data_IF_198625764136
#
_entry.id   IF_198625764136
#
_cell.length_a   1.000
_cell.length_b   1.000
_cell.length_c   1.000
_cell.angle_alpha   90.00
_cell.angle_beta   90.00
_cell.angle_gamma   90.00
#
_symmetry.space_group_name_H-M   'P 1'
#
loop_
_entity.id
_entity.type
_entity.pdbx_description
1 polymer ?
#
# COMPACT_ATOMS: atom_id res chain seq x y z
N UNK A 1 37.73 -43.00 -27.34
CA UNK A 1 36.09 -42.86 -26.73
C UNK A 1 35.29 -41.55 -26.41
N UNK A 2 34.43 -42.31 -27.73
CA UNK A 2 33.50 -41.35 -27.89
C UNK A 2 32.33 -40.74 -26.82
N UNK A 3 32.37 -39.80 -25.85
CA UNK A 3 31.38 -39.98 -25.15
C UNK A 3 30.32 -38.86 -25.66
N UNK A 4 29.19 -39.63 -26.23
CA UNK A 4 27.95 -38.98 -26.76
C UNK A 4 26.94 -38.40 -25.57
N UNK A 5 27.07 -37.38 -25.40
CA UNK A 5 25.63 -36.65 -24.61
C UNK A 5 24.31 -36.75 -25.34
N UNK A 6 23.57 -37.57 -24.31
CA UNK A 6 22.70 -37.98 -25.19
C UNK A 6 21.54 -36.47 -24.69
N UNK A 7 20.99 -36.64 -25.56
CA UNK A 7 19.99 -34.96 -25.65
C UNK A 7 18.92 -34.52 -24.35
N UNK A 8 18.97 -33.94 -24.09
CA UNK A 8 17.58 -33.24 -23.49
C UNK A 8 17.28 -31.99 -24.08
N UNK A 9 16.17 -32.30 -25.18
CA UNK A 9 15.44 -30.89 -25.57
C UNK A 9 14.69 -30.82 -24.56
N UNK A 10 15.49 -29.38 -24.08
CA UNK A 10 14.55 -28.16 -23.24
C UNK A 10 13.68 -27.82 -24.19
N UNK A 11 12.52 -28.09 -24.14
CA UNK A 11 11.34 -27.70 -24.97
C UNK A 11 10.99 -26.62 -23.65
N UNK A 12 10.92 -25.55 -24.33
CA UNK A 12 11.08 -24.01 -23.34
C UNK A 12 9.45 -24.35 -23.87
N UNK A 13 8.39 -24.09 -22.95
CA UNK A 13 6.96 -24.21 -22.98
C UNK A 13 6.62 -22.90 -23.57
N UNK A 14 6.50 -23.36 -24.52
CA UNK A 14 6.08 -22.11 -25.97
C UNK A 14 5.22 -21.24 -25.26
N UNK A 15 5.78 -19.72 -25.65
CA UNK A 15 4.52 -18.95 -24.82
C UNK A 15 3.06 -19.05 -25.35
N UNK A 16 3.02 -19.47 -26.61
CA UNK A 16 2.03 -20.37 -26.54
C UNK A 16 0.55 -20.89 -25.63
N UNK A 17 1.74 -21.65 -24.84
CA UNK A 17 0.73 -22.34 -23.75
C UNK A 17 0.40 -21.51 -22.78
N UNK A 18 1.21 -20.62 -22.25
CA UNK A 18 1.04 -19.29 -21.23
C UNK A 18 -0.29 -18.78 -21.96
N UNK A 19 -0.39 -17.72 -22.82
CA UNK A 19 -1.57 -17.50 -23.50
C UNK A 19 -2.66 -18.22 -23.48
N UNK A 20 -2.69 -19.30 -24.05
CA UNK A 20 -3.49 -20.06 -24.36
C UNK A 20 -4.49 -20.43 -23.16
N UNK A 21 -3.39 -20.89 -21.81
CA UNK A 21 -3.82 -20.85 -20.49
C UNK A 21 -4.59 -19.46 -19.84
N UNK A 22 -4.39 -18.26 -20.46
CA UNK A 22 -5.31 -17.55 -19.88
C UNK A 22 -6.36 -16.88 -20.54
N UNK A 23 -6.43 -17.44 -22.05
CA UNK A 23 -7.66 -17.41 -22.45
C UNK A 23 -8.44 -18.23 -21.74
N UNK A 24 -7.94 -19.74 -21.66
CA UNK A 24 -9.13 -20.45 -21.11
C UNK A 24 -9.45 -19.91 -19.69
N UNK A 25 -9.05 -19.27 -18.73
CA UNK A 25 -9.54 -18.96 -17.62
C UNK A 25 -10.69 -17.59 -17.98
N UNK A 26 -11.49 -17.61 -18.74
CA UNK A 26 -12.65 -16.69 -18.87
C UNK A 26 -12.81 -15.27 -18.15
N UNK A 27 -11.21 -14.93 -17.50
CA UNK A 27 -10.84 -13.78 -16.62
C UNK A 27 -10.76 -12.34 -17.29
N UNK A 28 -12.01 -11.76 -17.30
CA UNK A 28 -11.59 -10.76 -18.03
C UNK A 28 -10.26 -9.84 -17.86
N UNK A 29 -10.28 -8.87 -18.98
CA UNK A 29 -8.41 -8.48 -18.59
C UNK A 29 -8.43 -7.31 -18.02
N UNK A 30 -9.87 -6.89 -16.99
CA UNK A 30 -9.65 -6.13 -15.88
C UNK A 30 -9.30 -6.12 -14.58
N UNK A 31 -9.86 -7.74 -14.63
CA UNK A 31 -9.70 -8.94 -13.20
C UNK A 31 -8.27 -8.83 -13.18
N UNK A 32 -8.05 -9.62 -14.29
CA UNK A 32 -6.30 -10.14 -14.14
C UNK A 32 -5.71 -9.12 -13.95
N UNK A 33 -5.64 -7.47 -14.43
CA UNK A 33 -4.74 -6.53 -13.95
C UNK A 33 -4.88 -6.25 -12.62
N UNK A 34 -6.51 -6.19 -12.14
CA UNK A 34 -6.73 -5.84 -10.35
C UNK A 34 -5.89 -6.68 -9.83
N UNK A 35 -5.80 -7.95 -9.94
CA UNK A 35 -5.31 -9.25 -9.07
C UNK A 35 -3.67 -9.18 -9.57
N UNK A 36 -3.26 -8.92 -10.31
CA UNK A 36 -1.91 -8.23 -10.45
C UNK A 36 -1.29 -7.34 -9.36
N UNK A 37 -2.14 -6.47 -9.34
CA UNK A 37 -1.90 -4.83 -8.80
C UNK A 37 -2.37 -5.44 -7.38
N UNK A 38 -3.04 -6.36 -6.92
CA UNK A 38 -3.26 -6.01 -5.76
C UNK A 38 -2.01 -7.01 -5.13
N UNK A 39 -1.78 -8.16 -5.97
CA UNK A 39 -0.60 -8.53 -5.51
C UNK A 39 0.75 -8.62 -5.55
N UNK A 40 0.99 -7.30 -6.24
CA UNK A 40 1.96 -6.26 -6.48
C UNK A 40 1.98 -5.03 -5.13
N UNK A 41 0.84 -4.14 -4.66
CA UNK A 41 0.87 -3.61 -3.78
C UNK A 41 1.24 -4.16 -2.07
N UNK A 42 0.49 -5.52 -1.92
CA UNK A 42 0.28 -6.49 -1.10
C UNK A 42 1.79 -7.08 -0.66
N UNK A 43 2.77 -7.12 -1.94
CA UNK A 43 4.08 -7.67 -1.67
C UNK A 43 4.73 -6.06 -1.55
N UNK A 44 4.28 -4.96 -1.75
CA UNK A 44 5.33 -3.86 -1.72
C UNK A 44 5.10 -3.39 0.07
N UNK A 45 5.94 -3.12 0.76
CA UNK A 45 5.92 -2.25 2.17
C UNK A 45 5.37 -1.17 2.00
N UNK A 46 4.05 -1.00 2.61
CA UNK A 46 2.91 0.15 2.66
C UNK A 46 4.52 1.27 3.25
N UNK A 47 4.61 2.00 2.25
CA UNK A 47 5.44 3.05 2.13
C UNK A 47 4.35 4.35 2.60
N UNK A 48 3.65 4.15 3.62
CA UNK A 48 2.95 5.47 4.50
C UNK A 48 4.27 6.02 5.20
N UNK A 49 4.76 6.93 4.90
CA UNK A 49 5.56 8.03 5.03
C UNK A 49 4.91 8.41 6.31
N UNK A 50 5.76 7.96 7.57
CA UNK A 50 5.20 8.01 8.53
C UNK A 50 5.29 9.82 8.91
N UNK A 51 4.41 10.48 8.59
CA UNK A 51 3.65 11.91 9.55
C UNK A 51 2.49 11.58 9.68
N UNK A 52 2.91 11.33 11.05
CA UNK A 52 2.19 11.54 12.28
C UNK A 52 0.71 12.30 12.02
N UNK A 53 -0.08 11.31 12.43
CA UNK A 53 -1.76 11.73 12.13
C UNK A 53 -1.70 13.11 12.61
N UNK A 54 -2.88 13.93 12.08
CA UNK A 54 -3.24 15.07 12.36
C UNK A 54 -3.85 14.97 14.07
N UNK A 55 -4.53 13.85 13.98
CA UNK A 55 -5.32 13.02 15.04
C UNK A 55 -3.87 13.07 16.33
N UNK A 56 -2.94 12.17 16.15
CA UNK A 56 -1.57 12.09 16.77
C UNK A 56 -1.21 13.34 17.39
N UNK A 57 -0.92 14.59 16.39
CA UNK A 57 -0.19 15.55 16.44
C UNK A 57 -0.83 16.34 17.81
N UNK A 58 -2.11 16.84 17.54
CA UNK A 58 -3.16 17.24 18.44
C UNK A 58 -2.92 16.61 19.66
N UNK A 59 -3.01 15.31 20.00
CA UNK A 59 -3.34 14.59 21.23
C UNK A 59 -2.04 15.08 22.22
N UNK A 60 -0.59 14.40 21.00
CA UNK A 60 0.74 14.82 21.77
C UNK A 60 0.93 15.95 22.58
N UNK A 61 0.40 17.31 21.59
CA UNK A 61 0.39 18.70 22.25
C UNK A 61 -0.20 18.84 23.44
N UNK A 62 -1.44 18.17 23.20
CA UNK A 62 -2.29 18.85 24.64
C UNK A 62 -2.01 17.16 25.77
N UNK A 63 -1.20 16.67 25.84
CA UNK A 63 -0.66 15.86 26.74
C UNK A 63 0.65 16.54 27.26
N UNK A 64 1.66 17.55 26.25
CA UNK A 64 2.73 17.95 26.71
C UNK A 64 2.15 19.35 27.72
N UNK A 65 0.99 19.98 27.02
CA UNK A 65 0.53 21.02 27.47
C UNK A 65 -1.22 20.65 27.75
N UNK A 66 -1.58 20.07 28.78
CA UNK A 66 -2.49 19.85 29.28
C UNK A 66 -3.90 21.22 29.53
N UNK A 67 -3.00 22.50 29.50
CA UNK A 67 -3.67 23.97 29.66
C UNK A 67 -4.08 24.66 28.33
N UNK A 68 -3.52 24.31 27.46
CA UNK A 68 -3.52 24.54 26.02
C UNK A 68 -4.91 24.33 25.59
N UNK A 69 -5.31 26.05 24.73
CA UNK A 69 -6.52 26.04 24.87
C UNK A 69 -6.76 25.62 23.05
N UNK A 70 -7.81 25.73 22.88
CA UNK A 70 -7.61 24.86 21.36
C UNK A 70 -6.97 26.32 20.18
N UNK A 71 -7.11 27.52 20.29
CA UNK A 71 -6.85 28.73 19.52
C UNK A 71 -5.21 28.41 19.68
N UNK A 72 -4.29 27.93 20.76
CA UNK A 72 -2.84 27.98 20.81
C UNK A 72 -2.14 26.31 20.16
N UNK A 73 -3.29 25.16 20.77
CA UNK A 73 -3.02 23.88 19.24
C UNK A 73 -3.13 24.38 18.25
N UNK A 74 -3.76 25.16 17.69
CA UNK A 74 -4.06 25.30 16.21
C UNK A 74 -3.09 26.52 16.03
N UNK A 75 -2.72 27.16 16.31
CA UNK A 75 -1.61 28.56 16.38
C UNK A 75 -0.69 27.48 16.06
N UNK A 76 -0.03 26.81 17.05
CA UNK A 76 1.14 25.68 17.64
C UNK A 76 1.50 24.95 16.14
N UNK A 77 0.47 24.42 15.92
CA UNK A 77 0.04 23.13 15.00
C UNK A 77 0.25 23.29 13.70
N UNK A 78 0.02 24.67 13.37
CA UNK A 78 -0.88 25.49 11.66
C UNK A 78 -2.10 24.57 11.26
N UNK A 79 -2.48 24.29 12.20
CA UNK A 79 -4.21 23.50 11.86
C UNK A 79 -5.41 24.64 11.89
N UNK A 80 -6.40 24.23 11.57
CA UNK A 80 -7.52 25.05 11.19
C UNK A 80 -8.63 24.59 12.83
N UNK A 81 -8.91 25.80 13.43
CA UNK A 81 -9.66 25.29 14.49
C UNK A 81 -10.90 24.05 14.61
N UNK A 82 -11.66 23.95 13.59
CA UNK A 82 -12.77 23.20 13.38
C UNK A 82 -12.25 21.68 13.07
N UNK A 83 -10.81 21.89 12.99
CA UNK A 83 -9.88 19.98 12.52
C UNK A 83 -9.34 19.72 14.09
N UNK A 84 -9.04 20.94 15.42
CA UNK A 84 -8.97 20.57 16.47
C UNK A 84 -10.30 20.38 17.60
N UNK A 85 -11.41 20.96 16.78
CA UNK A 85 -12.64 20.85 17.54
C UNK A 85 -13.28 19.26 17.17
N UNK A 86 -12.59 18.97 16.34
CA UNK A 86 -12.97 17.81 15.88
C UNK A 86 -12.30 16.77 16.32
N UNK A 87 -11.14 16.90 16.35
CA UNK A 87 -10.18 16.06 17.09
C UNK A 87 -10.67 15.87 18.55
N UNK A 88 -10.32 16.81 19.42
CA UNK A 88 -10.63 16.58 20.57
C UNK A 88 -12.11 16.24 21.11
N UNK A 89 -13.36 16.26 20.27
CA UNK A 89 -14.54 16.28 20.42
C UNK A 89 -14.61 14.56 20.21
N UNK A 90 -13.84 13.55 19.28
CA UNK A 90 -13.96 12.02 18.44
C UNK A 90 -12.65 11.93 19.79
N UNK A 91 -12.86 12.08 21.05
CA UNK A 91 -12.66 11.03 22.08
C UNK A 91 -13.95 10.75 23.10
#
# INVERSE_FOLDING_TARGET
MSHSYLGKDYKHPQASDYASKLKSLQVDRKTINKQVSTLYNESMPLLKSKKESTKARVIAYKDKNPLATQREIATALELNQPTIVRVLNDD
#
